data_IF_836397073406
#
_entry.id   IF_836397073406
#
_cell.length_a   1.000
_cell.length_b   1.000
_cell.length_c   1.000
_cell.angle_alpha   90.00
_cell.angle_beta   90.00
_cell.angle_gamma   90.00
#
_symmetry.space_group_name_H-M   'P 1'
#
loop_
_entity.id
_entity.type
_entity.pdbx_description
1 polymer ?
#
# COMPACT_ATOMS: atom_id res chain seq x y z
N UNK A 1 23.91 -9.79 -10.67
CA UNK A 1 22.87 -9.93 -11.94
C UNK A 1 21.93 -9.06 -10.80
N UNK A 2 21.82 -7.70 -10.87
CA UNK A 2 20.32 -7.61 -9.69
C UNK A 2 19.24 -8.56 -9.54
N UNK A 3 18.82 -8.47 -8.28
CA UNK A 3 17.41 -9.75 -8.24
C UNK A 3 16.34 -9.55 -9.27
N UNK A 4 15.91 -10.81 -9.60
CA UNK A 4 14.57 -9.90 -9.89
C UNK A 4 13.39 -9.72 -9.42
N UNK A 5 12.58 -8.84 -10.19
CA UNK A 5 11.43 -8.55 -9.33
C UNK A 5 10.02 -8.62 -10.45
N UNK A 6 8.97 -9.13 -9.90
CA UNK A 6 7.78 -8.93 -10.92
C UNK A 6 6.83 -7.67 -9.71
N UNK A 7 5.95 -6.62 -10.54
CA UNK A 7 4.99 -6.14 -9.79
C UNK A 7 3.49 -7.05 -10.26
N UNK A 8 2.69 -6.69 -8.78
CA UNK A 8 0.82 -7.06 -9.20
C UNK A 8 0.45 -5.55 -9.26
N UNK A 9 -0.61 -5.51 -10.70
CA UNK A 9 -0.80 -4.58 -10.79
C UNK A 9 -0.22 -3.62 -11.78
N UNK A 10 -0.52 -3.15 -12.84
CA UNK A 10 -0.03 -2.21 -14.05
C UNK A 10 -0.26 -1.04 -13.96
N UNK A 11 -1.36 -0.15 -12.94
CA UNK A 11 -1.18 1.03 -13.38
C UNK A 11 -0.76 1.71 -12.50
N UNK A 12 -1.22 3.46 -12.31
CA UNK A 12 -0.39 4.20 -11.13
C UNK A 12 0.68 3.64 -10.63
N UNK A 13 0.23 3.22 -9.63
CA UNK A 13 1.59 2.97 -8.54
C UNK A 13 2.97 2.31 -9.34
N UNK A 14 2.45 1.32 -10.23
CA UNK A 14 3.10 0.63 -10.77
C UNK A 14 4.78 1.66 -11.68
N UNK A 15 4.37 2.19 -11.81
CA UNK A 15 4.96 3.52 -12.61
C UNK A 15 6.06 4.20 -11.71
N UNK A 16 5.19 4.30 -10.28
CA UNK A 16 6.15 4.50 -9.45
C UNK A 16 7.21 3.08 -8.56
N UNK A 17 6.52 2.21 -8.51
CA UNK A 17 8.14 1.31 -8.82
C UNK A 17 8.59 1.11 -9.06
N UNK A 18 8.68 1.46 -10.36
CA UNK A 18 9.56 1.16 -11.49
C UNK A 18 10.40 2.27 -11.45
N UNK A 19 9.85 3.49 -11.07
CA UNK A 19 11.41 4.11 -10.55
C UNK A 19 11.56 4.19 -9.28
N UNK A 20 11.27 3.52 -8.11
CA UNK A 20 11.75 3.37 -7.22
C UNK A 20 12.93 2.27 -6.74
N UNK A 21 12.29 1.00 -7.89
CA UNK A 21 13.21 -0.21 -7.59
C UNK A 21 14.30 -0.30 -8.90
N UNK A 22 14.33 0.77 -9.95
CA UNK A 22 14.49 0.23 -11.61
C UNK A 22 16.46 0.43 -11.70
N UNK A 23 17.14 1.12 -10.22
CA UNK A 23 18.29 0.31 -9.72
C UNK A 23 19.02 -0.48 -9.38
N UNK A 24 17.72 -1.35 -8.18
CA UNK A 24 18.01 -2.11 -7.21
C UNK A 24 17.93 -3.40 -7.95
N UNK A 25 16.76 -3.82 -8.92
CA UNK A 25 16.23 -4.58 -9.35
C UNK A 25 15.84 -4.79 -10.83
N UNK A 26 15.94 -6.01 -11.18
CA UNK A 26 15.77 -6.22 -12.48
C UNK A 26 14.12 -6.40 -13.26
N UNK A 27 13.43 -5.06 -13.29
CA UNK A 27 12.26 -5.56 -13.37
C UNK A 27 11.72 -6.28 -14.68
N UNK A 28 11.37 -7.71 -14.40
CA UNK A 28 11.08 -8.83 -15.30
C UNK A 28 9.67 -8.85 -16.29
N UNK A 29 8.46 -7.96 -15.48
CA UNK A 29 7.20 -7.87 -15.99
C UNK A 29 6.05 -7.47 -15.09
N UNK A 30 4.88 -6.85 -14.98
CA UNK A 30 3.82 -6.87 -14.49
C UNK A 30 2.70 -8.05 -14.53
N UNK A 31 2.21 -8.52 -13.37
CA UNK A 31 0.63 -9.46 -13.42
C UNK A 31 -0.49 -8.16 -13.35
N UNK A 32 -1.71 -8.36 -13.91
CA UNK A 32 -2.94 -7.85 -13.70
C UNK A 32 -4.01 -8.37 -14.42
N UNK A 33 -4.95 -8.49 -12.92
CA UNK A 33 -6.40 -9.28 -13.40
C UNK A 33 -7.03 -8.69 -14.34
N UNK A 34 -7.03 -7.17 -14.82
CA UNK A 34 -7.72 -6.13 -15.95
C UNK A 34 -7.09 -7.06 -16.94
N UNK A 35 -7.58 -7.15 -18.02
CA UNK A 35 -7.02 -7.63 -19.10
C UNK A 35 -7.15 -6.58 -20.21
N UNK A 36 -7.64 -5.15 -19.94
CA UNK A 36 -7.69 -3.77 -20.26
C UNK A 36 -6.79 -3.33 -20.09
N UNK A 37 -5.56 -3.90 -18.97
CA UNK A 37 -4.87 -2.94 -18.71
C UNK A 37 -3.14 -3.57 -19.55
N UNK A 38 -2.77 -2.13 -20.25
CA UNK A 38 -1.77 -2.61 -21.11
C UNK A 38 -0.40 -1.23 -20.99
N UNK A 39 0.37 -1.61 -20.15
CA UNK A 39 0.87 -0.35 -19.69
C UNK A 39 2.32 -0.86 -20.43
N UNK A 40 2.74 -0.40 -21.33
CA UNK A 40 4.08 -0.18 -22.08
C UNK A 40 5.00 0.70 -21.09
N UNK A 41 5.14 1.06 -19.88
CA UNK A 41 6.31 2.24 -19.16
C UNK A 41 7.31 1.46 -19.35
N UNK A 42 8.35 2.47 -19.28
CA UNK A 42 9.74 1.54 -19.89
C UNK A 42 9.81 0.35 -20.72
N UNK A 43 8.95 -0.19 -21.51
CA UNK A 43 8.97 -1.61 -22.07
C UNK A 43 9.23 -2.78 -21.31
N UNK A 44 8.72 -2.72 -19.92
CA UNK A 44 8.44 -3.65 -18.86
C UNK A 44 6.98 -4.73 -19.66
N UNK A 45 7.10 -5.91 -20.06
CA UNK A 45 6.26 -6.18 -20.32
C UNK A 45 4.99 -6.76 -19.34
N UNK A 46 3.40 -7.15 -19.89
CA UNK A 46 2.24 -7.83 -19.02
C UNK A 46 2.30 -9.04 -19.08
N UNK A 47 2.17 -9.79 -18.42
CA UNK A 47 2.18 -11.16 -17.83
C UNK A 47 1.12 -11.87 -18.10
N UNK A 48 0.00 -11.04 -17.74
CA UNK A 48 -1.36 -11.65 -17.72
C UNK A 48 -1.80 -11.60 -16.33
N UNK A 49 -2.92 -11.94 -16.00
CA UNK A 49 -3.91 -12.43 -14.48
C UNK A 49 -3.18 -13.68 -14.22
N UNK A 50 -3.61 -13.83 -12.77
CA UNK A 50 -3.64 -14.53 -11.75
C UNK A 50 -3.57 -16.29 -12.76
N UNK A 51 -4.67 -16.69 -13.73
CA UNK A 51 -4.39 -17.50 -14.93
C UNK A 51 -3.31 -17.86 -15.27
N UNK A 52 -1.91 -16.90 -15.55
CA UNK A 52 -0.81 -17.00 -16.41
C UNK A 52 -0.09 -16.83 -15.23
N UNK A 53 0.10 -16.86 -13.65
CA UNK A 53 1.06 -17.36 -12.82
C UNK A 53 1.68 -18.07 -12.63
N UNK A 54 1.03 -19.46 -12.49
CA UNK A 54 1.65 -21.21 -12.64
C UNK A 54 2.25 -21.00 -13.63
N UNK A 55 1.55 -21.20 -14.88
CA UNK A 55 2.67 -21.24 -16.04
C UNK A 55 3.86 -20.94 -16.33
N UNK A 56 3.64 -19.42 -15.97
CA UNK A 56 4.92 -18.72 -15.74
C UNK A 56 6.32 -18.74 -14.84
N UNK A 57 5.86 -19.47 -13.69
CA UNK A 57 6.72 -20.05 -12.44
C UNK A 57 7.09 -20.56 -12.97
N UNK A 58 6.66 -21.83 -13.70
CA UNK A 58 6.88 -23.03 -13.78
C UNK A 58 7.96 -23.17 -15.13
N UNK A 59 7.49 -22.10 -16.25
CA UNK A 59 8.23 -22.20 -17.27
C UNK A 59 9.91 -21.48 -16.92
N UNK A 60 10.43 -20.68 -15.53
CA UNK A 60 11.48 -20.53 -14.81
C UNK A 60 12.63 -21.17 -14.34
N UNK A 61 13.35 -21.17 -14.85
CA UNK A 61 14.70 -21.90 -14.06
C UNK A 61 15.51 -20.73 -13.25
N UNK A 62 15.82 -21.87 -12.01
CA UNK A 62 16.18 -21.02 -10.79
C UNK A 62 15.47 -20.13 -9.78
N UNK A 63 15.86 -19.22 -8.52
CA UNK A 63 15.27 -18.76 -7.87
C UNK A 63 14.01 -18.12 -8.33
N UNK A 64 13.15 -18.00 -7.38
CA UNK A 64 11.91 -17.16 -8.00
C UNK A 64 12.13 -15.80 -7.62
N UNK A 65 11.68 -14.95 -8.28
CA UNK A 65 11.66 -13.86 -8.18
C UNK A 65 11.12 -12.98 -7.29
N UNK A 66 11.23 -11.98 -6.44
CA UNK A 66 11.24 -10.67 -5.71
C UNK A 66 9.53 -10.32 -6.23
N UNK A 67 8.67 -9.93 -5.20
CA UNK A 67 7.45 -9.60 -5.77
C UNK A 67 6.81 -8.44 -4.90
N UNK A 68 5.90 -7.57 -5.71
CA UNK A 68 5.14 -6.25 -4.33
C UNK A 68 3.92 -6.22 -5.06
N UNK A 69 3.03 -6.04 -4.50
CA UNK A 69 1.41 -5.68 -5.25
C UNK A 69 1.30 -4.08 -5.07
N UNK A 70 1.10 -3.44 -6.01
CA UNK A 70 0.82 -2.44 -6.19
C UNK A 70 -0.43 -2.07 -6.26
N UNK A 71 -1.28 -2.39 -6.51
CA UNK A 71 -2.66 -2.39 -6.25
C UNK A 71 -3.29 -0.62 -4.97
N UNK A 72 -3.59 0.06 -5.79
CA UNK A 72 -3.88 1.24 -4.98
C UNK A 72 -4.89 1.02 -4.08
N UNK A 73 -5.52 2.41 -3.53
CA UNK A 73 -6.47 2.94 -2.71
C UNK A 73 -7.61 1.93 -3.10
N UNK A 74 -8.65 1.86 -2.51
CA UNK A 74 -9.74 0.60 -1.66
C UNK A 74 -9.37 -0.96 -2.29
N UNK A 75 -8.24 -1.55 -2.38
CA UNK A 75 -7.94 -2.22 -2.67
C UNK A 75 -7.54 -3.20 -1.62
N UNK A 76 -6.97 -2.80 -0.50
CA UNK A 76 -6.62 -2.99 0.94
C UNK A 76 -6.68 -4.83 0.82
N UNK A 77 -8.16 -5.10 0.99
CA UNK A 77 -8.06 -6.52 1.04
C UNK A 77 -7.88 -7.43 0.21
N UNK A 78 -8.04 -6.55 -0.81
CA UNK A 78 -6.98 -7.76 -2.56
C UNK A 78 -6.19 -7.68 -2.52
N UNK A 79 -5.15 -6.92 -2.11
CA UNK A 79 -3.70 -6.09 -1.94
C UNK A 79 -2.72 -7.19 -1.15
N UNK A 80 -3.77 -7.40 0.16
CA UNK A 80 -3.23 -8.49 1.34
C UNK A 80 -3.48 -10.06 0.79
N UNK A 81 -4.40 -10.26 0.12
CA UNK A 81 -4.86 -11.49 -0.23
C UNK A 81 -3.69 -12.00 -1.52
N UNK A 82 -3.75 -11.04 -2.14
CA UNK A 82 -2.80 -11.44 -3.40
C UNK A 82 -1.26 -11.48 -3.08
N UNK A 83 -0.45 -10.80 -2.52
CA UNK A 83 0.38 -10.80 -1.46
C UNK A 83 0.81 -12.13 -0.54
N UNK A 84 -0.50 -12.65 -0.09
CA UNK A 84 -0.73 -13.97 0.81
C UNK A 84 -0.07 -15.45 -0.13
N UNK A 85 -1.03 -14.78 -1.48
CA UNK A 85 -1.39 -16.09 -2.63
C UNK A 85 0.02 -16.09 -3.16
N UNK A 86 1.21 -15.37 -3.96
CA UNK A 86 2.36 -14.76 -4.02
C UNK A 86 3.48 -15.56 -3.14
N UNK A 87 3.12 -15.17 -2.53
CA UNK A 87 4.29 -15.87 -1.13
C UNK A 87 3.96 -17.36 -0.83
N UNK A 88 2.83 -17.80 -0.77
CA UNK A 88 2.60 -18.98 -0.87
C UNK A 88 2.81 -19.78 -1.98
N UNK A 89 3.03 -19.30 -3.63
CA UNK A 89 3.88 -19.68 -4.23
C UNK A 89 5.17 -19.98 -4.44
N UNK A 90 5.81 -18.92 -3.10
CA UNK A 90 7.69 -19.21 -2.71
C UNK A 90 8.16 -17.93 -3.73
N UNK A 91 7.17 -16.86 -3.99
CA UNK A 91 7.67 -15.30 -4.18
C UNK A 91 8.04 -14.89 -2.63
N UNK A 92 9.36 -13.90 -3.00
CA UNK A 92 10.42 -13.40 -2.19
C UNK A 92 9.17 -11.37 -2.20
N UNK A 93 8.30 -11.39 -1.00
CA UNK A 93 7.99 -10.08 -0.91
C UNK A 93 9.28 -9.33 -0.63
N UNK A 94 8.91 -8.11 -0.92
CA UNK A 94 9.75 -6.66 -0.79
C UNK A 94 9.22 -5.47 0.03
N UNK A 95 9.52 -4.82 0.65
CA UNK A 95 8.81 -3.72 0.57
C UNK A 95 9.73 -1.99 0.40
N UNK A 96 9.02 -1.20 0.05
CA UNK A 96 9.22 -0.13 -1.07
C UNK A 96 9.18 0.42 0.32
N UNK A 97 10.55 1.23 0.02
CA UNK A 97 10.63 2.65 1.22
C UNK A 97 11.41 3.58 -0.09
N UNK A 98 11.02 5.01 -0.26
CA UNK A 98 11.39 6.15 -0.97
C UNK A 98 12.68 6.30 -0.69
N UNK A 99 13.90 6.38 -1.16
CA UNK A 99 15.13 7.65 -0.52
C UNK A 99 15.06 8.67 -0.09
N UNK A 100 14.11 9.49 -0.32
CA UNK A 100 13.57 10.87 0.48
C UNK A 100 12.36 10.98 1.21
N UNK A 101 11.75 9.52 1.57
CA UNK A 101 11.34 9.31 2.99
C UNK A 101 11.59 9.06 4.35
N UNK A 102 11.27 9.54 5.33
CA UNK A 102 11.64 9.22 6.55
C UNK A 102 11.11 8.16 6.99
N UNK A 103 11.75 7.56 7.69
CA UNK A 103 11.54 6.25 8.29
C UNK A 103 12.70 6.08 9.80
N UNK A 104 11.90 6.41 10.97
CA UNK A 104 12.41 6.58 12.29
C UNK A 104 13.04 5.01 12.86
N UNK A 105 14.26 4.81 13.01
CA UNK A 105 14.75 4.11 13.51
C UNK A 105 14.25 2.81 14.33
N UNK A 106 13.55 3.22 15.25
CA UNK A 106 12.36 2.64 16.26
C UNK A 106 10.79 2.19 15.61
N UNK A 107 10.69 2.53 14.06
CA UNK A 107 9.53 2.57 13.15
C UNK A 107 9.21 0.79 13.07
N UNK A 108 8.34 0.42 13.09
CA UNK A 108 8.32 -1.12 12.02
C UNK A 108 7.38 -1.60 11.08
N UNK A 109 8.14 -1.65 10.02
CA UNK A 109 7.05 -1.87 8.44
C UNK A 109 7.34 -3.05 8.70
N UNK A 110 5.76 -3.49 8.08
CA UNK A 110 5.56 -4.93 7.75
C UNK A 110 5.96 -5.25 6.02
N UNK A 111 6.13 -6.01 5.60
CA UNK A 111 5.94 -6.77 4.44
C UNK A 111 5.39 -6.38 3.04
N UNK A 112 5.60 -5.80 2.02
CA UNK A 112 4.92 -5.59 1.09
C UNK A 112 4.23 -4.49 1.16
N UNK A 113 5.03 -3.82 2.70
CA UNK A 113 4.30 -1.96 2.47
C UNK A 113 5.22 -0.97 1.55
N UNK A 114 4.55 -0.43 1.44
CA UNK A 114 5.24 0.91 0.18
C UNK A 114 5.18 2.28 1.34
N UNK A 115 6.48 2.73 1.33
CA UNK A 115 6.49 4.04 1.77
C UNK A 115 6.84 5.21 0.81
N UNK A 116 6.28 6.32 0.18
CA UNK A 116 6.68 6.66 -1.13
C UNK A 116 7.70 8.21 -0.52
N UNK A 117 7.30 8.54 -1.93
CA UNK A 117 8.92 10.46 -1.61
C UNK A 117 8.34 10.95 -0.81
N UNK A 118 9.50 11.80 0.28
CA UNK A 118 8.77 12.55 1.44
C UNK A 118 8.07 12.68 2.03
N UNK A 119 7.08 10.89 2.69
CA UNK A 119 6.41 10.69 3.35
C UNK A 119 7.59 9.82 4.70
N UNK A 120 6.23 10.26 6.16
CA UNK A 120 7.34 9.87 6.89
C UNK A 120 7.07 9.32 8.28
N UNK A 121 7.45 8.07 8.83
CA UNK A 121 7.11 7.19 9.44
C UNK A 121 7.96 7.21 10.33
N UNK A 122 7.08 7.97 11.84
CA UNK A 122 7.89 8.71 13.15
C UNK A 122 8.07 7.48 14.07
N UNK A 123 8.48 7.83 15.23
CA UNK A 123 8.92 7.22 16.42
C UNK A 123 8.37 5.85 16.59
N UNK A 124 8.50 4.88 16.88
CA UNK A 124 7.59 3.55 17.22
C UNK A 124 6.07 3.55 16.89
N UNK A 125 5.93 4.18 15.42
CA UNK A 125 5.44 3.39 14.66
C UNK A 125 4.87 3.06 14.50
N UNK A 126 3.99 1.56 14.11
CA UNK A 126 3.72 0.89 13.66
C UNK A 126 3.03 0.47 12.35
N UNK A 127 3.39 0.05 11.16
CA UNK A 127 2.51 -0.09 9.68
C UNK A 127 2.72 -1.67 9.60
N UNK A 128 1.86 -2.05 9.50
CA UNK A 128 1.58 -3.57 9.06
C UNK A 128 1.92 -3.52 7.78
N UNK A 129 1.26 -5.02 7.42
CA UNK A 129 1.43 -5.50 5.84
C UNK A 129 0.71 -4.65 4.75
N UNK A 130 1.54 -4.71 3.36
CA UNK A 130 0.72 -4.34 2.33
C UNK A 130 0.28 -2.80 2.50
N UNK A 131 0.85 -2.20 3.60
CA UNK A 131 0.49 -0.52 4.19
C UNK A 131 0.78 0.12 2.55
N UNK A 132 0.02 1.08 2.18
CA UNK A 132 0.85 2.48 1.62
C UNK A 132 0.55 3.75 2.15
N UNK A 133 2.21 3.97 2.16
CA UNK A 133 1.98 5.41 2.62
C UNK A 133 2.52 6.67 1.38
N UNK A 134 1.39 7.04 1.21
CA UNK A 134 1.89 7.48 -0.33
C UNK A 134 2.47 9.19 -0.12
N UNK A 135 2.91 9.74 -1.32
CA UNK A 135 3.98 10.67 -1.48
C UNK A 135 3.44 12.25 0.06
N UNK A 136 4.38 12.53 1.13
CA UNK A 136 3.94 13.63 1.19
C UNK A 136 3.10 13.07 2.69
N UNK A 137 2.40 11.54 2.67
CA UNK A 137 1.78 11.44 3.57
C UNK A 137 2.98 10.99 5.33
N UNK A 138 2.27 11.51 6.50
CA UNK A 138 2.60 11.24 7.74
C UNK A 138 2.01 10.34 8.59
N UNK A 139 2.89 9.37 9.08
CA UNK A 139 2.21 8.72 10.93
C UNK A 139 3.25 9.23 11.87
N UNK A 140 2.44 9.49 12.73
CA UNK A 140 3.33 10.42 13.57
C UNK A 140 3.09 9.30 14.81
N UNK A 141 4.12 9.47 15.83
CA UNK A 141 4.60 8.77 16.72
C UNK A 141 3.65 7.98 17.74
N UNK A 142 4.24 6.33 17.74
CA UNK A 142 2.82 5.30 18.38
C UNK A 142 1.90 5.12 17.80
N UNK A 143 1.93 5.40 16.70
CA UNK A 143 0.70 5.28 15.30
C UNK A 143 0.48 4.06 15.03
N UNK A 144 -0.31 3.32 15.09
CA UNK A 144 -0.43 1.80 14.89
C UNK A 144 -1.29 1.65 13.49
N UNK A 145 -0.97 1.18 12.21
CA UNK A 145 -1.37 1.03 10.34
C UNK A 145 -1.63 -1.10 11.38
N UNK A 146 -2.98 -1.35 10.71
CA UNK A 146 -2.87 -2.92 10.40
C UNK A 146 -2.58 -3.13 9.28
N UNK A 147 -3.01 -4.05 8.61
CA UNK A 147 -2.49 -4.68 7.51
C UNK A 147 -3.43 -4.40 6.38
N UNK A 148 -3.06 -3.72 5.21
CA UNK A 148 -3.77 -3.13 3.98
C UNK A 148 -4.73 -2.07 4.15
N UNK A 149 -4.01 -1.06 4.97
CA UNK A 149 -4.16 0.28 5.24
C UNK A 149 -4.04 1.19 4.20
N UNK A 150 -4.12 2.18 3.95
CA UNK A 150 -3.93 2.74 2.76
C UNK A 150 -4.17 4.30 2.96
N UNK A 151 -2.87 5.30 2.90
CA UNK A 151 -2.71 6.46 3.38
C UNK A 151 -2.02 7.71 2.14
N UNK A 152 -3.38 8.07 1.83
CA UNK A 152 -3.05 9.17 0.24
C UNK A 152 -2.19 10.30 0.83
N UNK A 153 -2.11 10.49 -0.41
CA UNK A 153 -0.77 11.69 -0.33
C UNK A 153 -1.45 12.66 0.94
N UNK A 154 -0.49 13.30 0.92
CA UNK A 154 -0.55 14.34 2.56
C UNK A 154 -1.65 14.47 3.25
N UNK A 155 -1.86 13.18 3.58
CA UNK A 155 -2.80 12.45 5.06
C UNK A 155 -1.84 12.57 6.00
N UNK A 156 -2.61 12.98 7.38
CA UNK A 156 -1.59 13.35 8.72
C UNK A 156 -2.11 12.28 9.43
N UNK A 157 -1.88 11.69 10.05
CA UNK A 157 -1.91 10.69 11.05
C UNK A 157 -1.03 10.80 12.27
N UNK A 158 -1.81 12.06 13.43
CA UNK A 158 -1.00 12.51 14.56
C UNK A 158 -0.51 11.13 15.05
N UNK A 159 -0.15 11.77 16.36
CA UNK A 159 0.70 10.43 17.40
C UNK A 159 -0.72 9.47 18.45
N UNK A 160 -0.66 8.44 18.13
CA UNK A 160 -1.63 7.49 18.99
C UNK A 160 -2.22 7.41 18.44
N UNK A 161 -2.70 7.20 17.16
CA UNK A 161 -3.68 6.90 16.42
C UNK A 161 -3.50 5.24 16.01
N UNK A 162 -4.88 4.52 16.27
CA UNK A 162 -4.81 3.25 15.89
C UNK A 162 -6.00 3.05 14.57
N UNK A 163 -5.69 2.48 13.49
CA UNK A 163 -5.61 2.67 11.91
C UNK A 163 -5.78 0.87 11.76
N UNK A 164 -7.37 0.77 11.72
CA UNK A 164 -7.73 -0.93 11.76
C UNK A 164 -7.42 -1.30 10.43
N UNK A 165 -7.90 -2.59 10.23
CA UNK A 165 -7.18 -3.11 8.70
C UNK A 165 -8.29 -2.94 7.45
N UNK A 166 -7.40 -2.61 6.20
CA UNK A 166 -8.28 -2.54 5.38
C UNK A 166 -8.91 -0.56 5.27
N UNK A 167 -8.38 -0.17 6.12
CA UNK A 167 -8.91 1.56 6.12
C UNK A 167 -8.47 2.00 4.87
N UNK A 168 -8.88 3.39 4.38
CA UNK A 168 -8.69 4.05 3.22
C UNK A 168 -8.44 5.59 3.80
N UNK A 169 -7.69 6.30 3.88
CA UNK A 169 -7.55 7.53 4.33
C UNK A 169 -6.84 8.28 3.06
N UNK A 170 -7.94 9.32 2.34
CA UNK A 170 -7.61 10.24 1.52
C UNK A 170 -6.92 11.40 1.51
N UNK A 171 -6.36 11.70 0.41
CA UNK A 171 -5.67 12.66 0.21
C UNK A 171 -5.88 14.18 1.04
N UNK A 172 -4.95 14.63 1.78
CA UNK A 172 -4.53 15.75 2.99
C UNK A 172 -5.80 15.46 3.56
N UNK A 173 -6.59 14.53 4.50
CA UNK A 173 -7.48 14.19 5.75
C UNK A 173 -6.32 14.34 6.80
N UNK A 174 -6.79 14.67 8.05
CA UNK A 174 -6.55 14.67 9.30
C UNK A 174 -6.70 14.20 10.11
N UNK A 175 -6.36 12.75 11.32
CA UNK A 175 -6.98 12.49 12.42
C UNK A 175 -6.24 12.94 13.21
N UNK A 176 -6.53 13.31 13.96
CA UNK A 176 -6.52 13.96 15.21
C UNK A 176 -6.05 12.49 16.72
N UNK A 177 -4.89 13.47 17.35
CA UNK A 177 -4.57 12.02 18.19
C UNK A 177 -5.76 10.99 19.05
N UNK A 178 -4.91 9.95 18.89
CA UNK A 178 -5.53 9.42 20.18
C UNK A 178 -6.71 8.36 19.46
N UNK A 179 -7.02 8.62 18.60
CA UNK A 179 -8.24 8.12 17.63
C UNK A 179 -8.27 6.77 17.39
N UNK A 180 -9.12 6.23 16.84
CA UNK A 180 -9.36 4.53 16.29
C UNK A 180 -10.23 5.15 15.25
N UNK A 181 -9.37 4.80 13.72
CA UNK A 181 -10.33 4.44 12.59
C UNK A 181 -10.90 2.86 12.14
N UNK A 182 -12.12 2.67 12.49
CA UNK A 182 -12.65 1.21 11.80
C UNK A 182 -11.89 0.31 10.81
N UNK A 183 -12.06 -0.85 11.24
CA UNK A 183 -11.91 -1.82 9.52
C UNK A 183 -12.41 -1.50 8.69
N UNK A 184 -11.81 -1.34 7.99
CA UNK A 184 -12.88 -0.89 5.88
C UNK A 184 -13.29 0.59 6.22
N UNK A 185 -13.24 1.50 7.11
CA UNK A 185 -13.25 2.78 7.52
C UNK A 185 -12.75 3.45 6.28
N UNK A 186 -13.79 4.03 5.45
CA UNK A 186 -13.21 5.21 4.70
C UNK A 186 -13.50 6.40 5.24
N UNK A 187 -11.98 6.96 5.31
CA UNK A 187 -11.65 9.20 5.44
C UNK A 187 -11.66 9.76 4.43
N UNK A 188 -12.80 10.80 3.73
CA UNK A 188 -12.86 11.27 3.07
C UNK A 188 -11.38 12.29 2.57
N UNK A 189 -11.23 12.54 1.36
CA UNK A 189 -10.30 13.41 1.60
C UNK A 189 -10.22 14.83 1.88
N UNK A 190 -9.52 15.69 2.32
CA UNK A 190 -9.05 16.96 3.05
C UNK A 190 -10.38 16.56 4.84
N UNK A 191 -10.42 15.39 5.18
CA UNK A 191 -11.77 15.73 6.34
C UNK A 191 -10.33 16.31 7.15
N UNK A 192 -11.19 16.33 8.45
CA UNK A 192 -10.57 16.78 9.44
C UNK A 192 -11.40 15.60 10.88
N UNK A 193 -10.64 14.36 11.12
CA UNK A 193 -11.40 13.42 12.02
C UNK A 193 -10.96 13.76 13.52
N UNK A 194 -12.04 14.00 13.95
CA UNK A 194 -12.30 14.94 15.42
C UNK A 194 -12.44 13.34 16.59
N UNK A 195 -13.13 12.64 16.24
CA UNK A 195 -14.18 11.12 17.32
C UNK A 195 -13.55 9.90 16.67
N UNK A 196 -13.59 8.79 16.90
CA UNK A 196 -13.41 7.49 16.61
C UNK A 196 -14.55 7.47 15.25
N UNK A 197 -13.87 6.86 14.08
CA UNK A 197 -14.83 6.22 13.14
C UNK A 197 -14.98 4.67 13.23
N UNK A 198 -16.70 4.70 13.12
CA UNK A 198 -16.67 2.84 13.18
C UNK A 198 -16.26 2.51 12.02
N UNK A 199 -15.97 1.14 12.06
CA UNK A 199 -15.71 -0.06 10.82
C UNK A 199 -16.76 0.26 9.81
N UNK A 200 -16.29 0.28 8.59
CA UNK A 200 -16.69 -0.05 7.45
C UNK A 200 -17.80 1.31 7.25
N UNK A 201 -17.37 2.82 7.96
CA UNK A 201 -17.96 3.51 7.89
C UNK A 201 -16.90 4.53 7.09
N UNK A 202 -18.19 5.41 5.80
CA UNK A 202 -17.16 6.65 5.42
C UNK A 202 -17.86 7.99 6.01
N UNK A 203 -16.63 8.69 6.42
CA UNK A 203 -17.10 10.07 6.53
C UNK A 203 -16.04 11.43 5.81
N UNK A 204 -16.12 12.30 6.11
CA UNK A 204 -16.17 13.15 5.38
C UNK A 204 -16.42 14.98 6.25
N UNK A 205 -15.84 15.68 5.47
CA UNK A 205 -15.56 17.11 6.18
C UNK A 205 -14.86 17.88 7.25
N UNK A 206 -14.53 18.73 7.52
CA UNK A 206 -14.43 19.67 8.50
C UNK A 206 -15.02 20.32 9.44
N UNK A 207 -15.77 20.07 10.58
CA UNK A 207 -15.15 18.32 11.13
C UNK A 207 -15.90 17.25 10.68
N UNK A 208 -14.88 15.99 10.46
CA UNK A 208 -15.69 14.83 9.68
C UNK A 208 -16.95 14.25 10.33
N UNK A 209 -18.03 14.04 9.64
CA UNK A 209 -19.35 13.55 9.61
C UNK A 209 -19.73 12.33 8.88
N UNK A 210 -20.18 11.42 9.39
CA UNK A 210 -21.07 10.02 8.81
C UNK A 210 -20.88 10.72 7.30
N UNK A 211 -21.10 9.76 6.03
CA UNK A 211 -21.31 10.45 4.77
C UNK A 211 -22.28 9.08 4.42
N UNK A 212 -22.16 7.66 4.70
CA UNK A 212 -22.44 6.69 4.46
C UNK A 212 -22.15 5.25 5.33
N UNK A 213 -22.77 4.14 5.42
CA UNK A 213 -22.47 2.72 5.68
C UNK A 213 -21.69 2.23 4.50
N UNK A 214 -20.90 1.52 4.92
CA UNK A 214 -19.99 0.46 3.78
C UNK A 214 -20.33 -0.73 3.61
N UNK A 215 -21.68 -1.01 4.61
CA UNK A 215 -21.61 -2.74 4.48
C UNK A 215 -23.47 -2.73 4.10
N UNK A 216 -23.74 -1.11 3.53
CA UNK A 216 -25.49 -1.57 3.39
C UNK A 216 -25.36 -1.69 1.66
#
# INVERSE_FOLDING_TARGET
>A
MSPELVIWGGTGNFKVLCELFGDAYSIVGYFDNNPAVNNTYKGIPGLGGQEKLAAWLLGRAGEKPHFIVSSGHTHGKARVAIHDDLKSQGLRPVTAVHDRAFVAKGAELGEGSMVFAMAAVCADARVGRCCIINTRASIDHESVLEDGVSVAPGAIITGLVHVERCADIYAGAIILPRLRIGEGAVVGAGAVVRDHVAPYTMVAGDPAHVIRNLRA
#
